data_IF_705362011246
#
_entry.id   IF_705362011246
#
_cell.length_a   1.000
_cell.length_b   1.000
_cell.length_c   1.000
_cell.angle_alpha   90.00
_cell.angle_beta   90.00
_cell.angle_gamma   90.00
#
_symmetry.space_group_name_H-M   'P 1'
#
loop_
_entity.id
_entity.type
_entity.pdbx_description
1 polymer ?
#
# COMPACT_ATOMS: atom_id res chain seq x y z
N UNK A 1 57.54 -14.21 16.85
CA UNK A 1 57.43 -12.73 15.57
C UNK A 1 55.55 -12.77 15.81
N UNK A 2 55.53 -11.65 16.30
CA UNK A 2 54.78 -10.62 16.65
C UNK A 2 53.70 -10.12 15.51
N UNK A 3 52.58 -10.48 15.31
CA UNK A 3 51.86 -9.54 14.43
C UNK A 3 50.18 -9.29 15.14
N UNK A 4 50.23 -8.12 16.06
CA UNK A 4 49.38 -7.28 16.50
C UNK A 4 48.44 -6.40 14.78
N UNK A 5 47.00 -7.10 15.25
CA UNK A 5 46.35 -6.58 14.19
C UNK A 5 45.39 -5.36 15.07
N UNK A 6 45.09 -4.39 14.12
CA UNK A 6 44.43 -2.75 14.96
C UNK A 6 43.18 -3.21 15.04
N UNK A 7 42.29 -3.06 16.04
CA UNK A 7 41.35 -2.78 16.57
C UNK A 7 40.36 -1.87 15.95
N UNK A 8 39.42 -2.05 15.15
CA UNK A 8 38.79 -0.97 14.07
C UNK A 8 37.55 -1.17 15.28
N UNK A 9 37.75 0.41 16.01
CA UNK A 9 36.86 0.47 17.32
C UNK A 9 35.37 1.58 16.25
N UNK A 10 34.07 0.89 15.21
CA UNK A 10 33.21 1.78 14.73
C UNK A 10 31.82 2.58 15.87
N UNK A 11 32.75 3.49 16.42
CA UNK A 11 31.45 4.36 17.13
C UNK A 11 30.20 4.63 16.03
N UNK A 12 29.39 3.86 16.22
CA UNK A 12 27.91 4.05 16.01
C UNK A 12 27.34 5.21 16.53
N UNK A 13 27.32 6.16 16.59
CA UNK A 13 26.47 7.45 16.57
C UNK A 13 24.80 6.86 16.31
N UNK A 14 24.45 6.43 17.32
CA UNK A 14 22.85 6.65 17.13
C UNK A 14 22.30 7.88 16.74
N UNK A 15 21.56 8.19 16.18
CA UNK A 15 20.81 9.08 15.78
C UNK A 15 19.40 8.96 16.67
N UNK A 16 19.27 9.69 18.05
CA UNK A 16 17.98 9.38 18.89
C UNK A 16 16.85 10.04 17.32
N UNK A 17 16.00 9.26 16.84
CA UNK A 17 14.97 9.83 16.21
C UNK A 17 13.90 9.66 17.54
N UNK A 18 13.24 10.60 18.14
CA UNK A 18 12.22 10.99 18.64
C UNK A 18 10.97 10.73 17.73
N UNK A 19 9.91 10.27 18.11
CA UNK A 19 8.78 9.62 17.06
C UNK A 19 7.89 10.90 17.00
N UNK A 20 7.98 11.62 15.85
CA UNK A 20 6.58 12.75 15.71
C UNK A 20 5.11 11.88 16.07
N UNK A 21 4.39 12.84 16.94
CA UNK A 21 3.56 12.18 17.70
C UNK A 21 2.63 12.85 16.26
N UNK A 22 2.40 12.03 15.44
CA UNK A 22 0.78 12.28 14.24
C UNK A 22 -0.46 12.88 15.09
N UNK A 23 -0.71 14.02 15.18
CA UNK A 23 -1.95 14.74 15.46
C UNK A 23 -2.81 13.75 13.93
N UNK A 24 -3.29 12.92 14.71
CA UNK A 24 -5.41 12.63 14.23
C UNK A 24 -6.00 13.56 13.92
N UNK A 25 -6.07 15.08 13.29
CA UNK A 25 -7.00 15.83 13.51
C UNK A 25 -7.56 15.72 12.25
N UNK A 26 -8.80 14.25 12.09
CA UNK A 26 -9.35 14.54 10.99
C UNK A 26 -10.89 15.16 11.39
N UNK A 27 -11.05 16.39 10.63
CA UNK A 27 -12.00 17.03 10.95
C UNK A 27 -13.11 16.80 10.05
N UNK A 28 -14.04 15.59 10.50
CA UNK A 28 -15.44 15.48 9.79
C UNK A 28 -15.56 16.58 9.30
N UNK A 29 -15.78 16.89 8.11
CA UNK A 29 -16.76 18.04 7.01
C UNK A 29 -18.07 17.06 6.67
N UNK A 30 -19.07 17.38 7.41
CA UNK A 30 -20.26 16.80 6.78
C UNK A 30 -20.61 17.19 5.51
N UNK A 31 -21.28 16.37 4.84
CA UNK A 31 -21.96 16.55 3.31
C UNK A 31 -22.19 18.44 3.41
N UNK A 32 -21.21 18.70 2.40
CA UNK A 32 -21.41 20.16 2.23
C UNK A 32 -22.34 20.47 0.72
N UNK A 33 -22.86 21.50 0.57
CA UNK A 33 -23.65 21.56 -0.58
C UNK A 33 -23.09 21.28 -1.69
N UNK A 34 -21.69 21.15 -2.00
CA UNK A 34 -21.16 20.20 -3.24
C UNK A 34 -21.64 18.81 -3.24
N UNK A 35 -21.74 17.65 -1.84
CA UNK A 35 -22.10 16.95 -2.21
C UNK A 35 -23.53 16.42 -2.56
N UNK A 36 -24.51 17.73 -2.68
CA UNK A 36 -25.66 17.23 -3.23
C UNK A 36 -25.48 17.83 -4.98
N UNK A 37 -24.22 17.76 -5.27
CA UNK A 37 -24.33 18.38 -6.63
C UNK A 37 -23.68 17.29 -7.15
N UNK A 38 -22.77 16.93 -6.83
CA UNK A 38 -21.83 15.31 -7.44
C UNK A 38 -21.59 14.43 -5.95
N UNK A 39 -22.96 13.62 -6.19
CA UNK A 39 -22.66 12.43 -5.64
C UNK A 39 -21.75 11.12 -5.51
N UNK A 40 -21.02 11.14 -4.34
CA UNK A 40 -20.21 10.18 -4.22
C UNK A 40 -20.93 8.66 -4.69
N UNK A 41 -19.76 8.06 -5.47
CA UNK A 41 -20.47 6.88 -5.87
C UNK A 41 -19.34 5.50 -5.74
N UNK A 42 -19.93 4.45 -5.14
CA UNK A 42 -18.91 3.45 -4.10
C UNK A 42 -18.00 2.95 -5.80
N UNK A 43 -16.77 2.57 -4.99
CA UNK A 43 -15.81 2.49 -5.95
C UNK A 43 -16.04 0.81 -6.91
N UNK A 44 -16.91 0.09 -6.42
CA UNK A 44 -17.23 -1.15 -7.65
C UNK A 44 -18.36 -0.71 -8.06
N UNK A 45 -19.63 -0.37 -7.55
CA UNK A 45 -20.98 -0.45 -8.19
C UNK A 45 -21.61 0.61 -8.95
N UNK A 46 -20.67 1.59 -8.63
CA UNK A 46 -21.19 2.86 -8.72
C UNK A 46 -22.89 3.74 -7.99
N UNK A 47 -23.06 3.18 -7.28
CA UNK A 47 -23.74 3.22 -6.33
C UNK A 47 -23.76 4.63 -5.53
N UNK A 48 -24.51 4.96 -4.93
CA UNK A 48 -24.27 6.43 -4.17
C UNK A 48 -23.50 5.58 -2.77
N UNK A 49 -22.70 6.71 -1.74
CA UNK A 49 -22.50 6.55 -1.21
C UNK A 49 -22.21 7.32 0.08
N UNK A 50 -21.97 6.97 0.83
CA UNK A 50 -21.72 8.27 2.31
C UNK A 50 -20.42 8.75 1.75
N UNK A 51 -19.43 8.57 1.29
CA UNK A 51 -18.49 9.16 1.42
C UNK A 51 -17.12 8.93 -0.08
N UNK A 52 -16.01 9.93 -0.19
CA UNK A 52 -14.90 9.10 -1.26
C UNK A 52 -14.60 8.01 -0.67
N UNK A 53 -15.01 6.89 -1.58
CA UNK A 53 -13.75 6.09 -1.52
C UNK A 53 -14.50 4.80 -0.63
N UNK A 54 -15.77 5.15 -0.12
CA UNK A 54 -16.96 3.93 0.58
C UNK A 54 -16.98 2.88 -0.47
N UNK A 55 -17.33 1.96 0.21
CA UNK A 55 -18.36 0.77 0.06
C UNK A 55 -19.14 0.41 0.45
N UNK A 56 -20.14 -0.22 -0.28
CA UNK A 56 -21.02 -0.99 0.31
C UNK A 56 -21.41 -1.59 1.42
N UNK A 57 -21.60 -1.85 2.59
CA UNK A 57 -21.69 -2.64 3.80
C UNK A 57 -21.81 -4.13 3.69
N UNK A 58 -22.05 -4.37 2.77
CA UNK A 58 -22.13 -6.05 1.97
C UNK A 58 -20.61 -5.90 1.45
N UNK A 59 -20.05 -5.20 0.80
CA UNK A 59 -18.81 -5.57 -0.16
C UNK A 59 -17.47 -5.35 0.59
N UNK A 60 -18.08 -4.18 1.68
CA UNK A 60 -16.59 -3.93 2.25
C UNK A 60 -16.18 -5.61 3.36
N UNK A 61 -17.84 -5.93 4.02
CA UNK A 61 -17.59 -7.34 4.41
C UNK A 61 -17.28 -8.75 4.28
N UNK A 62 -16.86 -8.43 2.81
CA UNK A 62 -16.09 -9.61 1.63
C UNK A 62 -14.42 -8.88 1.54
N UNK A 63 -14.28 -7.84 1.98
CA UNK A 63 -12.99 -7.44 2.01
C UNK A 63 -12.11 -8.25 2.82
N UNK A 64 -10.91 -9.09 2.58
CA UNK A 64 -10.03 -9.54 3.71
C UNK A 64 -8.91 -8.78 3.30
N UNK A 65 -8.52 -8.04 4.12
CA UNK A 65 -7.36 -7.65 4.49
C UNK A 65 -6.01 -8.68 4.99
N UNK A 66 -4.92 -8.27 4.38
CA UNK A 66 -3.64 -9.41 4.87
C UNK A 66 -2.85 -8.81 6.59
N UNK A 67 -3.00 -9.57 6.99
CA UNK A 67 -2.73 -9.44 8.07
C UNK A 67 -1.24 -10.03 9.02
N UNK A 68 -0.50 -9.94 9.86
CA UNK A 68 0.56 -10.52 10.33
C UNK A 68 -0.34 -12.38 11.20
N UNK A 69 0.54 -13.10 11.22
CA UNK A 69 1.56 -13.68 10.50
C UNK A 69 1.86 -13.76 8.56
N UNK A 70 2.72 -13.20 8.47
CA UNK A 70 3.06 -12.82 6.62
C UNK A 70 4.82 -13.28 6.68
N UNK A 71 4.66 -13.55 5.71
CA UNK A 71 6.37 -14.53 5.28
C UNK A 71 6.77 -12.67 4.87
N UNK A 72 8.24 -12.65 5.84
CA UNK A 72 8.85 -11.25 5.73
C UNK A 72 8.97 -11.10 4.45
N UNK A 73 9.64 -11.98 3.33
CA UNK A 73 10.04 -11.58 1.73
C UNK A 73 8.61 -11.50 1.02
N UNK A 74 7.55 -12.59 0.66
CA UNK A 74 6.39 -12.09 -0.17
C UNK A 74 5.33 -11.63 0.49
N UNK A 75 4.91 -11.46 1.72
CA UNK A 75 3.33 -11.08 2.35
C UNK A 75 2.68 -12.26 2.04
N UNK A 76 3.16 -13.26 1.94
CA UNK A 76 1.79 -14.64 2.16
C UNK A 76 1.62 -14.62 3.69
N UNK A 77 0.06 -14.45 3.97
CA UNK A 77 -0.11 -15.24 5.20
C UNK A 77 0.42 -16.47 5.47
N UNK A 78 0.64 -17.24 6.50
CA UNK A 78 0.44 -17.87 6.98
C UNK A 78 -0.83 -18.46 7.93
N UNK A 79 -0.95 -19.80 7.94
CA UNK A 79 -1.94 -20.56 8.60
C UNK A 79 -1.98 -20.67 10.13
N UNK A 80 -0.74 -20.69 10.48
CA UNK A 80 -0.61 -20.90 12.21
C UNK A 80 0.53 -19.90 12.21
N UNK A 81 0.70 -19.86 13.51
CA UNK A 81 1.07 -18.32 14.75
C UNK A 81 2.55 -19.07 14.20
N UNK A 82 3.84 -18.42 13.73
CA UNK A 82 5.08 -18.44 13.15
C UNK A 82 6.04 -16.93 13.79
N UNK A 83 7.18 -17.62 14.33
CA UNK A 83 8.17 -16.17 14.64
C UNK A 83 8.01 -15.05 13.32
N UNK A 84 8.45 -13.86 14.30
CA UNK A 84 8.93 -12.64 13.22
C UNK A 84 10.33 -12.90 12.33
N UNK A 85 9.71 -12.34 10.75
CA UNK A 85 10.55 -12.87 10.16
C UNK A 85 10.68 -14.08 9.16
N UNK A 86 9.95 -15.10 9.47
CA UNK A 86 9.94 -16.42 8.89
C UNK A 86 9.60 -16.24 7.34
N UNK A 87 10.48 -16.94 6.82
CA UNK A 87 10.11 -17.10 5.36
C UNK A 87 9.39 -18.08 4.70
N UNK A 88 8.72 -17.90 4.10
CA UNK A 88 7.38 -19.08 3.53
C UNK A 88 8.57 -20.79 2.46
N UNK A 89 8.05 -21.25 2.47
CA UNK A 89 8.36 -22.90 1.81
C UNK A 89 8.65 -22.25 -0.26
N UNK A 90 7.86 -21.35 -0.84
CA UNK A 90 7.61 -20.70 -1.74
C UNK A 90 9.21 -19.93 -1.89
N UNK A 91 9.21 -18.51 -1.10
CA UNK A 91 10.46 -17.77 -1.29
C UNK A 91 11.80 -18.75 -0.74
N UNK A 92 11.69 -19.79 0.13
CA UNK A 92 13.22 -20.75 0.33
C UNK A 92 13.24 -21.57 -0.55
N UNK A 93 12.21 -21.97 -2.05
CA UNK A 93 12.72 -22.88 -2.74
C UNK A 93 13.25 -22.37 -4.10
N UNK A 94 12.37 -20.59 -4.19
CA UNK A 94 12.60 -19.94 -5.47
C UNK A 94 12.42 -18.66 -4.59
N UNK A 95 13.93 -17.53 -4.54
CA UNK A 95 13.78 -16.91 -3.83
C UNK A 95 13.50 -15.69 -5.21
N UNK A 96 12.87 -14.68 -4.94
CA UNK A 96 12.26 -13.52 -5.68
C UNK A 96 13.51 -12.60 -5.66
N UNK A 97 13.98 -12.11 -6.83
CA UNK A 97 14.31 -10.48 -7.16
C UNK A 97 14.27 -9.59 -6.25
N UNK A 98 13.39 -9.64 -5.60
CA UNK A 98 12.68 -8.27 -4.87
C UNK A 98 13.26 -8.90 -3.23
N UNK A 99 13.43 -7.90 -2.48
CA UNK A 99 13.80 -7.86 -0.93
C UNK A 99 12.58 -8.43 0.10
N UNK A 100 11.52 -7.34 -0.48
CA UNK A 100 10.27 -7.31 0.74
C UNK A 100 9.00 -7.22 -0.61
N UNK A 101 8.12 -7.87 -0.09
CA UNK A 101 6.41 -7.16 -0.92
C UNK A 101 5.52 -7.54 -0.08
N UNK A 102 4.25 -6.29 0.30
CA UNK A 102 3.18 -6.44 0.95
C UNK A 102 2.09 -6.20 0.13
N UNK A 103 1.13 -6.33 0.65
CA UNK A 103 -0.25 -6.50 -0.48
C UNK A 103 -0.72 -6.24 0.76
N UNK A 104 -1.99 -5.23 0.11
CA UNK A 104 -3.54 -4.45 1.21
C UNK A 104 -4.48 -5.92 1.55
N UNK A 105 -4.42 -6.34 0.65
CA UNK A 105 -6.15 -7.14 0.19
C UNK A 105 -5.88 -9.06 -0.44
N UNK A 106 -6.53 -9.74 0.01
CA UNK A 106 -6.41 -10.93 -0.48
C UNK A 106 -6.84 -10.72 -2.09
N UNK A 107 -6.77 -11.20 -2.86
CA UNK A 107 -7.19 -11.51 -4.32
C UNK A 107 -8.21 -12.03 -4.52
N UNK A 108 -9.65 -11.66 -4.56
CA UNK A 108 -10.96 -12.11 -4.10
C UNK A 108 -11.64 -11.14 -5.30
N UNK A 109 -13.32 -11.79 -5.29
CA UNK A 109 -14.18 -11.52 -6.20
C UNK A 109 -14.31 -9.81 -6.07
N UNK A 110 -13.99 -9.42 -5.39
CA UNK A 110 -14.19 -7.45 -4.61
C UNK A 110 -13.47 -7.18 -4.29
N UNK A 111 -12.21 -7.77 -4.39
CA UNK A 111 -10.53 -6.87 -4.89
C UNK A 111 -10.43 -6.87 -6.34
N UNK A 112 -10.62 -7.81 -7.07
CA UNK A 112 -10.71 -7.66 -8.19
C UNK A 112 -11.52 -7.04 -9.13
N UNK A 113 -12.67 -6.78 -8.64
CA UNK A 113 -13.45 -5.68 -9.09
C UNK A 113 -13.27 -4.63 -9.02
N UNK A 114 -12.65 -4.22 -7.11
CA UNK A 114 -11.50 -2.61 -7.39
C UNK A 114 -10.48 -2.58 -8.48
N UNK A 115 -10.10 -3.68 -8.67
CA UNK A 115 -8.76 -3.64 -9.47
C UNK A 115 -9.13 -3.26 -10.98
N UNK A 116 -10.06 -4.23 -11.52
CA UNK A 116 -10.82 -3.83 -12.78
C UNK A 116 -11.58 -2.56 -12.94
N UNK A 117 -11.99 -1.67 -11.91
CA UNK A 117 -12.94 -0.25 -11.76
C UNK A 117 -11.13 0.63 -12.19
N UNK A 118 -10.25 0.73 -11.31
CA UNK A 118 -9.07 1.41 -12.05
C UNK A 118 -8.32 0.98 -13.28
N UNK A 119 -8.30 -0.06 -13.65
CA UNK A 119 -7.64 -0.68 -14.62
C UNK A 119 -9.06 -0.11 -16.25
N UNK A 120 -9.97 -0.20 -15.88
CA UNK A 120 -10.83 0.32 -17.11
C UNK A 120 -11.87 1.07 -17.08
N UNK A 121 -11.91 1.76 -15.51
CA UNK A 121 -13.12 3.05 -15.93
C UNK A 121 -12.34 4.27 -15.29
N UNK A 122 -11.37 3.95 -15.00
CA UNK A 122 -10.57 5.11 -14.77
C UNK A 122 -10.74 6.09 -13.39
N UNK A 123 -11.90 4.85 -12.15
CA UNK A 123 -12.11 6.10 -11.41
C UNK A 123 -10.74 6.16 -10.66
N UNK A 124 -10.98 7.36 -10.16
CA UNK A 124 -10.44 8.22 -8.65
C UNK A 124 -10.43 8.54 -7.26
N UNK A 125 -11.92 8.14 -7.37
CA UNK A 125 -12.61 8.60 -6.33
C UNK A 125 -12.51 7.65 -5.26
N UNK A 126 -11.77 6.62 -5.15
CA UNK A 126 -10.92 5.83 -4.06
C UNK A 126 -9.44 5.82 -3.83
N UNK A 127 -8.59 6.60 -4.94
CA UNK A 127 -7.69 6.22 -4.77
C UNK A 127 -6.68 6.85 -3.50
N UNK A 128 -7.16 8.09 -2.90
CA UNK A 128 -7.07 7.86 -1.39
C UNK A 128 -6.83 6.90 -0.41
N UNK A 129 -8.34 6.32 -0.36
CA UNK A 129 -8.64 5.10 0.47
C UNK A 129 -7.57 3.78 0.11
N UNK A 130 -7.67 3.70 -0.83
CA UNK A 130 -6.49 2.35 -1.06
C UNK A 130 -4.90 2.62 -1.37
N UNK A 131 -5.25 4.07 -1.31
CA UNK A 131 -3.65 4.95 -1.02
C UNK A 131 -3.26 4.56 0.85
N UNK A 132 -4.23 4.62 1.82
CA UNK A 132 -4.39 4.70 3.07
C UNK A 132 -3.87 3.06 3.19
N UNK A 133 -4.39 2.22 2.59
CA UNK A 133 -4.95 0.89 2.63
C UNK A 133 -3.37 0.23 2.36
N UNK A 134 -2.96 0.56 1.49
CA UNK A 134 -1.21 0.34 0.91
C UNK A 134 -0.28 0.84 2.02
N UNK A 135 -0.77 1.94 2.80
CA UNK A 135 0.07 2.48 3.37
C UNK A 135 0.40 1.85 4.91
N UNK A 136 -0.74 1.26 4.88
CA UNK A 136 -0.83 0.62 6.40
C UNK A 136 -0.04 -0.88 6.25
N UNK A 137 -0.73 -0.94 5.00
CA UNK A 137 -0.20 -2.80 4.70
C UNK A 137 1.96 -2.50 4.36
N UNK A 138 1.90 -1.59 4.12
CA UNK A 138 3.39 -1.88 3.67
C UNK A 138 4.55 -0.59 4.56
N UNK A 139 3.40 -0.42 5.71
CA UNK A 139 4.48 0.70 6.60
C UNK A 139 6.04 0.18 7.18
N UNK A 140 6.42 -0.78 7.25
CA UNK A 140 6.99 -1.32 7.47
C UNK A 140 8.18 -0.74 5.98
N UNK A 141 8.24 -0.92 4.83
CA UNK A 141 8.48 -0.94 3.65
C UNK A 141 8.89 0.60 3.25
N UNK A 142 7.83 1.47 3.61
CA UNK A 142 7.64 3.09 3.75
C UNK A 142 8.73 3.65 4.84
N UNK A 143 8.80 3.13 5.59
CA UNK A 143 10.07 3.30 7.08
C UNK A 143 10.95 3.77 6.40
N UNK A 144 12.12 2.18 5.54
CA UNK A 144 13.10 2.34 4.76
C UNK A 144 12.57 3.12 3.34
N UNK A 145 12.38 3.49 2.87
CA UNK A 145 11.97 3.68 1.58
C UNK A 145 12.37 5.31 1.23
N UNK A 146 12.95 5.37 0.38
CA UNK A 146 14.10 6.37 -0.29
C UNK A 146 12.73 7.17 -1.42
N UNK A 147 12.12 6.69 -2.46
CA UNK A 147 11.90 6.37 -3.44
C UNK A 147 10.44 5.92 -3.36
N UNK A 148 9.39 5.99 -4.41
CA UNK A 148 8.03 5.34 -4.28
C UNK A 148 8.57 5.21 -6.29
N UNK A 149 8.34 4.31 -6.99
CA UNK A 149 8.57 4.52 -8.41
C UNK A 149 7.40 3.64 -8.65
N UNK A 150 6.15 3.76 -9.96
CA UNK A 150 5.37 3.24 -10.27
C UNK A 150 6.00 2.33 -11.33
N UNK A 151 4.88 1.36 -11.17
CA UNK A 151 5.16 0.16 -12.52
C UNK A 151 4.46 0.89 -13.83
N UNK A 152 5.76 0.55 -14.90
CA UNK A 152 5.44 1.63 -16.06
C UNK A 152 4.65 0.36 -16.88
N UNK A 153 3.63 0.94 -17.49
CA UNK A 153 2.79 1.01 -18.64
C UNK A 153 2.99 0.57 -19.88
N UNK A 154 2.84 -0.02 -20.64
CA UNK A 154 3.89 -0.50 -22.04
C UNK A 154 2.80 0.93 -22.79
N UNK A 155 3.56 1.08 -24.15
CA UNK A 155 3.40 2.15 -24.60
C UNK A 155 1.69 2.29 -25.07
N UNK A 156 1.70 1.07 -26.09
CA UNK A 156 0.51 1.06 -26.59
C UNK A 156 -0.85 1.19 -25.70
N UNK A 157 -0.45 0.52 -24.43
CA UNK A 157 -1.27 0.09 -23.32
C UNK A 157 -1.81 1.22 -22.75
N UNK A 158 -0.84 2.31 -22.46
CA UNK A 158 -0.70 3.62 -22.03
C UNK A 158 -1.46 4.80 -22.83
N UNK A 159 -1.26 4.34 -24.43
CA UNK A 159 -1.78 5.32 -25.77
C UNK A 159 -3.18 4.45 -25.66
N UNK A 160 -3.83 3.12 -25.42
CA UNK A 160 -5.37 3.10 -25.50
C UNK A 160 -6.20 3.49 -24.26
N UNK A 161 -5.34 3.44 -22.88
CA UNK A 161 -6.13 3.79 -21.86
C UNK A 161 -6.16 5.01 -21.19
N UNK A 162 -4.95 5.87 -21.81
CA UNK A 162 -4.92 7.09 -21.57
C UNK A 162 -4.57 7.99 -20.08
N UNK A 163 -4.39 6.66 -19.25
CA UNK A 163 -3.83 6.51 -17.91
C UNK A 163 -2.65 5.52 -17.49
N UNK A 164 -1.64 6.05 -16.51
CA UNK A 164 -1.10 4.71 -15.34
C UNK A 164 -1.78 4.76 -14.52
N UNK A 165 -2.15 3.47 -14.14
CA UNK A 165 -3.06 3.16 -12.70
C UNK A 165 -2.80 3.22 -11.32
N UNK A 166 -0.94 2.23 -12.10
CA UNK A 166 0.10 2.41 -10.81
C UNK A 166 1.00 3.37 -10.62
N UNK A 167 0.82 4.93 -12.03
CA UNK A 167 1.46 6.23 -11.23
C UNK A 167 0.57 6.75 -10.35
N UNK A 168 -1.16 6.43 -10.12
CA UNK A 168 -2.29 7.59 -9.52
C UNK A 168 -2.15 6.97 -8.12
N UNK A 169 -2.12 5.41 -8.23
CA UNK A 169 -1.83 4.63 -6.76
C UNK A 169 -0.29 4.83 -5.93
N UNK A 170 0.73 5.32 -6.87
CA UNK A 170 1.81 5.83 -6.06
C UNK A 170 1.51 7.18 -5.84
N UNK A 171 1.05 7.96 -6.50
CA UNK A 171 0.55 9.17 -5.84
C UNK A 171 -0.20 9.34 -4.79
N UNK A 172 -1.39 8.52 -4.41
CA UNK A 172 -1.77 8.30 -3.40
C UNK A 172 -1.09 8.22 -2.31
N UNK A 173 -0.29 6.58 -2.53
CA UNK A 173 0.69 6.20 -1.54
C UNK A 173 1.53 7.29 -0.98
N UNK A 174 2.14 8.25 -1.89
CA UNK A 174 3.11 9.16 -2.09
C UNK A 174 2.44 10.27 -0.30
N UNK A 175 1.10 10.37 -1.37
CA UNK A 175 0.45 11.43 -0.16
C UNK A 175 0.21 10.94 0.93
N UNK A 176 -0.08 9.86 1.29
CA UNK A 176 -0.16 9.18 2.78
C UNK A 176 0.89 8.70 3.17
N UNK A 177 2.02 8.74 2.61
CA UNK A 177 3.62 8.14 3.31
C UNK A 177 4.39 9.11 3.33
N UNK A 178 4.38 9.94 2.50
CA UNK A 178 5.43 10.96 2.62
C UNK A 178 6.32 10.85 1.99
N UNK A 179 6.79 9.42 1.26
CA UNK A 179 7.64 9.10 0.58
C UNK A 179 7.67 9.70 -0.98
N UNK A 180 8.74 10.09 -1.34
CA UNK A 180 8.74 11.06 -2.38
C UNK A 180 8.46 10.30 -3.93
N UNK A 181 7.58 10.56 -4.89
CA UNK A 181 7.41 9.87 -5.99
C UNK A 181 8.37 10.38 -7.35
N UNK A 182 8.87 9.33 -7.70
CA UNK A 182 9.68 9.60 -9.00
C UNK A 182 8.83 10.24 -10.24
#
# INVERSE_FOLDING_TARGET
MDQSSPDYVATSRAKDKTPRKHKAGSKRRGPGVAGLIWPQRSLITNREVAGPGALEPELWAKLQFLSDPLCARCGTPFEIAVDPGQICGACLAHPPVYDRARAALVYGDVSRDLVLGLKYQGRRDGLSVLGGWMASAGSELLADADLLVPVPLHYFRLVRRGFNQSAWLAAALSRASGVKLS
#
